data_IF_360863431158
#
_entry.id   IF_360863431158
#
_cell.length_a   1.000
_cell.length_b   1.000
_cell.length_c   1.000
_cell.angle_alpha   90.00
_cell.angle_beta   90.00
_cell.angle_gamma   90.00
#
_symmetry.space_group_name_H-M   'P 1'
#
loop_
_entity.id
_entity.type
_entity.pdbx_description
1 polymer ?
#
# COMPACT_ATOMS: atom_id res chain seq x y z
N UNK A 1 47.85 -9.66 -21.71
CA UNK A 1 46.80 -10.76 -20.36
C UNK A 1 46.17 -9.72 -19.19
N UNK A 2 44.95 -9.53 -18.83
CA UNK A 2 44.34 -8.07 -18.10
C UNK A 2 44.23 -8.65 -16.78
N UNK A 3 45.17 -8.30 -15.42
CA UNK A 3 44.92 -8.57 -14.47
C UNK A 3 43.38 -6.55 -13.90
N UNK A 4 42.01 -7.51 -13.77
CA UNK A 4 41.12 -6.44 -13.55
C UNK A 4 41.53 -6.23 -11.71
N UNK A 5 41.80 -4.84 -11.05
CA UNK A 5 41.91 -5.21 -9.54
C UNK A 5 40.16 -4.64 -9.41
N UNK A 6 39.27 -5.48 -8.79
CA UNK A 6 38.03 -5.13 -8.11
C UNK A 6 38.17 -4.69 -6.79
N UNK A 7 38.07 -3.07 -6.58
CA UNK A 7 37.95 -2.70 -5.68
C UNK A 7 36.58 -3.13 -4.75
N UNK A 8 36.26 -3.61 -3.60
CA UNK A 8 35.18 -3.25 -3.19
C UNK A 8 34.52 -2.25 -2.53
N UNK A 9 33.82 -1.35 -2.72
CA UNK A 9 33.14 -0.24 -2.30
C UNK A 9 32.19 -0.22 -1.38
N UNK A 10 32.59 -0.38 0.12
CA UNK A 10 31.56 -0.34 0.82
C UNK A 10 30.81 0.23 1.20
N UNK A 11 28.86 0.78 0.87
CA UNK A 11 28.74 1.35 0.82
C UNK A 11 27.64 1.53 2.25
N UNK A 12 28.13 2.41 2.66
CA UNK A 12 27.86 3.00 4.85
C UNK A 12 26.02 2.79 4.54
N UNK A 13 25.32 2.30 5.44
CA UNK A 13 23.71 1.90 4.84
C UNK A 13 23.60 2.81 6.35
N UNK A 14 23.12 4.48 6.20
CA UNK A 14 22.97 5.64 7.33
C UNK A 14 22.37 6.36 6.71
N UNK A 15 21.17 7.33 7.29
CA UNK A 15 20.84 8.38 6.66
C UNK A 15 20.12 8.89 5.68
N UNK A 16 19.16 8.77 5.50
CA UNK A 16 17.63 9.11 4.95
C UNK A 16 17.94 10.96 5.03
N UNK A 17 18.37 11.78 3.97
CA UNK A 17 18.20 13.22 4.73
C UNK A 17 16.74 13.61 4.28
N UNK A 18 16.11 13.98 4.74
CA UNK A 18 14.59 14.83 4.39
C UNK A 18 15.12 15.87 3.62
N UNK A 19 15.70 16.58 2.90
CA UNK A 19 16.02 18.00 2.62
C UNK A 19 15.92 18.29 1.04
N UNK A 20 16.42 17.01 0.42
CA UNK A 20 16.34 17.08 -1.03
C UNK A 20 14.90 17.35 -1.99
N UNK A 21 13.97 16.69 -1.57
CA UNK A 21 12.50 16.68 -2.33
C UNK A 21 11.66 18.16 -2.11
N UNK A 22 12.40 18.96 -2.93
CA UNK A 22 11.35 20.10 -3.22
C UNK A 22 11.13 20.50 -4.53
N UNK A 23 9.96 20.08 -4.86
CA UNK A 23 9.59 20.95 -6.00
C UNK A 23 7.76 21.43 -5.89
N UNK A 24 7.36 21.97 -5.95
CA UNK A 24 6.12 23.09 -5.25
C UNK A 24 4.63 22.75 -5.68
N UNK A 25 4.10 22.40 -4.84
CA UNK A 25 2.77 22.80 -4.62
C UNK A 25 2.17 22.17 -2.48
N UNK A 26 1.59 23.04 -2.28
CA UNK A 26 0.94 22.76 -1.22
C UNK A 26 1.82 21.99 0.04
N UNK A 27 2.98 22.15 0.47
CA UNK A 27 3.76 21.50 1.27
C UNK A 27 3.29 22.45 2.80
N UNK A 28 2.03 21.68 3.17
CA UNK A 28 1.65 22.34 4.78
C UNK A 28 0.68 20.80 5.18
N UNK A 29 1.63 19.93 5.63
CA UNK A 29 1.44 18.66 6.67
C UNK A 29 2.63 17.68 6.88
N UNK A 30 3.10 17.71 7.66
CA UNK A 30 4.70 16.34 7.42
C UNK A 30 4.19 15.27 6.85
N UNK A 31 4.96 14.93 6.18
CA UNK A 31 5.02 13.22 5.88
C UNK A 31 4.25 12.38 6.08
N UNK A 32 3.40 11.93 5.58
CA UNK A 32 2.20 11.44 6.42
C UNK A 32 2.34 9.67 6.20
N UNK A 33 1.75 8.53 7.12
CA UNK A 33 2.28 7.40 6.58
C UNK A 33 0.95 6.74 6.11
N UNK A 34 1.14 5.59 5.43
CA UNK A 34 0.10 4.96 4.66
C UNK A 34 0.49 3.48 4.92
N UNK A 35 -0.60 3.06 5.39
CA UNK A 35 -0.46 1.62 4.76
C UNK A 35 -1.36 1.01 4.32
N UNK A 36 -0.64 -0.17 3.57
CA UNK A 36 -1.59 -0.20 2.00
C UNK A 36 -1.91 -2.04 2.47
N UNK A 37 -2.66 -2.66 1.53
CA UNK A 37 -2.42 -4.36 1.85
C UNK A 37 -3.15 -4.51 0.09
N UNK A 38 -2.46 -5.72 -0.05
CA UNK A 38 -3.77 -6.18 -1.40
C UNK A 38 -5.25 -6.22 -1.41
N UNK A 39 -6.46 -5.95 -2.00
CA UNK A 39 -7.71 -6.17 -1.92
C UNK A 39 -8.36 -7.44 -2.82
N UNK A 40 -9.27 -7.74 -2.65
CA UNK A 40 -9.53 -8.13 -1.11
C UNK A 40 -8.76 -9.03 -0.25
N UNK A 41 -8.57 -8.97 0.99
CA UNK A 41 -7.66 -9.45 1.77
C UNK A 41 -8.21 -11.07 1.72
N UNK A 42 -6.66 -12.12 1.53
CA UNK A 42 -6.84 -13.31 1.57
C UNK A 42 -6.42 -13.75 2.66
N UNK A 43 -5.95 -13.21 3.39
CA UNK A 43 -5.88 -14.04 4.74
C UNK A 43 -5.43 -12.58 6.15
N UNK A 44 -5.99 -12.88 7.24
CA UNK A 44 -5.60 -12.25 8.30
C UNK A 44 -4.23 -11.64 8.33
N UNK A 45 -2.94 -12.07 8.00
CA UNK A 45 -1.33 -12.06 7.82
C UNK A 45 -1.61 -11.75 6.57
N UNK A 46 -2.15 -10.91 5.62
CA UNK A 46 -1.93 -10.66 4.06
C UNK A 46 -1.30 -8.96 4.74
N UNK A 47 0.45 -8.98 4.77
CA UNK A 47 1.03 -8.39 5.62
C UNK A 47 0.76 -6.99 5.15
N UNK A 48 0.55 -6.02 6.16
CA UNK A 48 0.13 -4.46 6.10
C UNK A 48 1.64 -4.10 5.62
N UNK A 49 1.73 -3.47 4.31
CA UNK A 49 3.10 -3.01 3.85
C UNK A 49 3.11 -1.69 4.42
N UNK A 50 4.57 -0.80 4.08
CA UNK A 50 4.04 0.77 5.15
C UNK A 50 4.95 1.48 3.61
N UNK A 51 3.74 2.80 3.56
CA UNK A 51 4.83 3.59 2.23
C UNK A 51 4.65 5.25 3.27
N UNK A 52 4.76 5.99 2.06
CA UNK A 52 4.95 7.91 2.25
C UNK A 52 4.05 8.25 1.69
N UNK A 53 2.60 9.25 2.10
CA UNK A 53 2.20 9.69 1.40
C UNK A 53 3.27 10.96 0.26
N UNK A 54 3.25 11.25 -0.60
CA UNK A 54 3.39 12.40 -1.77
C UNK A 54 2.61 13.43 -1.67
N UNK A 55 1.74 13.10 -2.38
CA UNK A 55 0.16 14.04 -2.77
C UNK A 55 -1.25 12.93 -2.52
N UNK A 56 -2.06 13.92 -1.79
CA UNK A 56 -3.48 13.62 -2.00
C UNK A 56 -3.90 14.67 -2.26
N UNK A 57 -5.41 13.98 -3.06
CA UNK A 57 -6.39 14.60 -4.16
C UNK A 57 -7.73 13.93 -3.55
N UNK A 58 -8.94 14.53 -3.83
CA UNK A 58 -10.06 13.68 -3.89
C UNK A 58 -10.21 12.97 -4.48
N UNK A 59 -9.66 12.09 -5.68
CA UNK A 59 -9.62 11.53 -6.31
C UNK A 59 -8.71 10.26 -6.34
N UNK A 60 -7.32 10.79 -5.76
CA UNK A 60 -6.25 9.94 -5.51
C UNK A 60 -4.91 10.15 -4.56
N UNK A 61 -4.08 9.10 -4.67
CA UNK A 61 -2.90 9.54 -3.85
C UNK A 61 -1.55 9.42 -5.08
N UNK A 62 -0.33 10.08 -4.69
CA UNK A 62 0.94 9.45 -4.60
C UNK A 62 1.45 9.31 -3.65
N UNK A 63 2.35 7.73 -3.64
CA UNK A 63 2.78 7.19 -2.57
C UNK A 63 4.00 6.94 -3.07
N UNK A 64 4.95 6.59 -2.23
CA UNK A 64 6.27 5.99 -2.35
C UNK A 64 6.51 5.01 -0.70
N UNK A 65 6.63 3.60 -1.66
CA UNK A 65 6.52 2.16 -0.37
C UNK A 65 7.92 1.09 -1.54
N UNK A 66 8.75 0.33 -0.05
CA UNK A 66 9.55 -0.40 -0.62
C UNK A 66 8.94 -1.08 -1.63
N UNK A 67 7.97 -2.06 -1.22
CA UNK A 67 6.99 -2.73 -2.02
C UNK A 67 6.46 -2.32 -3.56
N UNK A 68 6.40 -2.98 -4.45
CA UNK A 68 5.78 -2.87 -5.96
C UNK A 68 5.00 -3.00 -6.11
N UNK A 69 3.53 -2.40 -6.14
CA UNK A 69 2.45 -3.36 -7.17
C UNK A 69 2.20 -2.67 -8.36
N UNK A 70 1.55 -4.32 -8.90
CA UNK A 70 1.14 -3.87 -10.74
C UNK A 70 0.02 -2.93 -10.61
N UNK A 71 0.17 -2.07 -11.89
CA UNK A 71 -1.27 -1.26 -12.83
C UNK A 71 -2.23 -2.32 -12.35
N UNK A 72 -3.57 -1.97 -12.10
CA UNK A 72 -4.26 -2.56 -12.16
C UNK A 72 -4.73 -3.07 -10.75
N UNK A 73 -3.96 -3.17 -9.77
CA UNK A 73 -3.69 -4.03 -8.47
C UNK A 73 -4.82 -3.02 -7.69
N UNK A 74 -5.79 -3.77 -7.27
CA UNK A 74 -6.76 -3.26 -5.94
C UNK A 74 -5.83 -3.23 -4.56
N UNK A 75 -5.74 -1.88 -4.16
CA UNK A 75 -5.45 -2.31 -2.85
C UNK A 75 -6.23 -1.51 -1.54
N UNK A 76 -6.45 -2.19 -0.67
CA UNK A 76 -6.71 -0.97 0.76
C UNK A 76 -6.08 -0.39 1.47
N UNK A 77 -6.34 0.71 1.06
CA UNK A 77 -5.57 1.92 1.82
C UNK A 77 -5.93 2.79 3.12
N UNK A 78 -5.16 3.18 4.06
CA UNK A 78 -5.05 3.27 5.40
C UNK A 78 -4.07 4.45 5.27
N UNK A 79 -4.64 5.37 5.67
CA UNK A 79 -3.91 6.93 5.17
C UNK A 79 -3.90 7.58 7.03
N UNK A 80 -2.53 7.40 7.70
CA UNK A 80 -2.69 7.42 9.06
C UNK A 80 -2.30 9.47 9.11
N UNK A 81 -3.38 10.07 10.17
CA UNK A 81 -3.00 11.19 10.35
C UNK A 81 -1.58 11.62 11.39
N UNK A 82 -1.42 12.73 11.41
CA UNK A 82 -0.43 13.14 12.57
C UNK A 82 -0.38 12.84 13.79
N UNK A 83 -1.52 12.88 14.33
CA UNK A 83 -2.22 12.30 15.39
C UNK A 83 -2.42 10.90 15.75
N UNK A 84 -2.11 9.85 14.48
CA UNK A 84 -2.14 8.72 15.07
C UNK A 84 -3.31 8.10 14.52
N UNK A 85 -4.49 8.97 14.66
CA UNK A 85 -5.89 8.50 14.08
C UNK A 85 -5.59 8.31 12.55
N UNK A 86 -6.68 7.31 11.76
CA UNK A 86 -6.46 6.75 10.51
C UNK A 86 -7.87 7.90 10.13
N UNK A 87 -6.92 8.59 8.80
CA UNK A 87 -7.64 9.85 8.36
C UNK A 87 -8.72 9.40 7.18
N UNK A 88 -8.13 8.18 6.48
CA UNK A 88 -8.86 8.02 5.51
C UNK A 88 -8.84 6.19 5.67
N UNK A 89 -9.90 5.25 4.91
CA UNK A 89 -9.69 3.91 5.14
C UNK A 89 -10.40 3.65 3.58
N UNK A 90 -9.66 3.05 2.81
CA UNK A 90 -10.18 3.45 1.18
C UNK A 90 -9.64 2.30 0.35
N UNK A 91 -10.64 1.91 -0.67
CA UNK A 91 -9.93 0.89 -2.07
C UNK A 91 -9.31 1.75 -2.95
N UNK A 92 -8.36 1.28 -3.60
CA UNK A 92 -8.03 2.54 -4.48
C UNK A 92 -7.07 1.08 -5.53
N UNK A 93 -6.86 1.81 -6.79
CA UNK A 93 -6.64 1.28 -7.63
C UNK A 93 -5.23 1.74 -8.42
N UNK A 94 -4.32 0.91 -8.26
CA UNK A 94 -2.60 1.49 -9.03
C UNK A 94 -3.27 1.64 -11.14
N UNK A 95 -2.71 2.74 -10.92
CA UNK A 95 -2.58 3.74 -12.15
C UNK A 95 -1.52 3.78 -12.88
N UNK A 96 -0.62 4.33 -12.08
CA UNK A 96 0.80 4.06 -12.73
C UNK A 96 1.48 3.32 -11.51
N UNK A 97 2.87 2.76 -11.64
CA UNK A 97 4.03 2.07 -11.26
C UNK A 97 5.31 2.51 -11.78
N UNK A 98 6.21 3.25 -10.81
CA UNK A 98 7.24 3.32 -11.10
C UNK A 98 8.49 3.13 -10.42
N UNK A 99 9.99 2.68 -10.51
CA UNK A 99 10.86 2.32 -9.83
C UNK A 99 11.71 3.59 -9.84
N UNK A 100 12.26 3.71 -8.39
CA UNK A 100 13.16 4.76 -8.29
C UNK A 100 14.65 3.96 -8.10
N UNK A 101 15.56 4.86 -8.16
CA UNK A 101 16.66 4.18 -8.43
C UNK A 101 17.47 3.92 -6.99
N UNK A 102 16.46 4.46 -5.57
CA UNK A 102 17.06 4.04 -4.54
C UNK A 102 16.37 2.84 -3.89
N UNK A 103 16.05 1.75 -4.89
CA UNK A 103 15.05 0.37 -4.60
C UNK A 103 13.84 1.06 -4.41
N UNK A 104 12.90 1.77 -4.06
CA UNK A 104 11.42 2.41 -3.94
C UNK A 104 10.44 2.34 -5.37
N UNK A 105 9.83 2.10 -4.99
CA UNK A 105 8.85 2.61 -6.15
C UNK A 105 7.35 3.52 -5.50
N UNK A 106 7.55 4.46 -6.92
CA UNK A 106 6.55 5.39 -6.70
C UNK A 106 5.24 4.94 -6.96
N UNK A 107 3.78 5.23 -6.92
CA UNK A 107 2.59 5.33 -7.26
C UNK A 107 1.78 5.79 -7.23
N UNK A 108 0.70 5.69 -8.41
CA UNK A 108 -0.20 6.37 -8.53
C UNK A 108 -1.37 5.42 -7.78
N UNK A 109 -2.19 6.23 -7.13
CA UNK A 109 -3.25 5.38 -6.57
C UNK A 109 -4.67 6.05 -7.46
N UNK A 110 -5.79 5.23 -8.36
CA UNK A 110 -7.65 6.12 -7.94
C UNK A 110 -8.20 6.09 -6.88
N UNK A 111 -8.69 6.61 -6.23
CA UNK A 111 -9.65 6.15 -5.34
C UNK A 111 -10.91 5.21 -6.25
N UNK A 112 -11.66 4.31 -5.81
CA UNK A 112 -12.78 3.82 -6.31
C UNK A 112 -13.55 4.37 -5.25
N UNK A 113 -14.09 5.56 -5.84
CA UNK A 113 -15.09 6.33 -5.76
C UNK A 113 -16.33 5.34 -5.51
N UNK A 114 -17.25 5.31 -4.24
CA UNK A 114 -17.66 3.96 -3.83
C UNK A 114 -18.73 5.48 -3.30
N UNK A 115 -19.93 5.45 -3.81
CA UNK A 115 -21.14 5.58 -2.61
C UNK A 115 -21.52 4.97 -1.52
N UNK A 116 -20.63 4.90 -0.38
CA UNK A 116 -20.13 4.62 0.59
C UNK A 116 -20.70 3.41 0.71
N UNK A 117 -19.42 1.61 0.08
CA UNK A 117 -19.85 0.66 0.86
C UNK A 117 -19.28 1.02 2.28
N UNK A 118 -20.00 0.85 3.47
CA UNK A 118 -19.84 0.33 4.48
C UNK A 118 -18.79 -1.07 4.42
N UNK A 119 -17.43 -1.05 4.62
CA UNK A 119 -16.62 -2.22 5.09
C UNK A 119 -17.88 -3.30 5.66
N UNK A 120 -18.32 -3.96 5.08
CA UNK A 120 -19.16 -5.31 6.05
C UNK A 120 -17.93 -6.11 6.14
N UNK A 121 -18.26 -6.89 7.48
CA UNK A 121 -17.08 -8.01 7.77
C UNK A 121 -18.07 -9.29 7.36
N UNK A 122 -17.51 -9.42 6.02
CA UNK A 122 -17.85 -10.72 5.52
C UNK A 122 -17.53 -11.87 6.54
N UNK A 123 -18.01 -12.63 7.19
CA UNK A 123 -17.53 -14.28 8.21
C UNK A 123 -18.18 -15.18 6.73
N UNK A 124 -16.95 -15.57 6.36
CA UNK A 124 -17.05 -17.00 5.69
C UNK A 124 -17.38 -17.87 6.23
N UNK A 125 -18.32 -18.49 6.56
CA UNK A 125 -18.90 -19.68 6.73
C UNK A 125 -18.62 -20.79 6.01
N UNK A 126 -17.19 -21.32 6.36
CA UNK A 126 -16.63 -22.27 5.66
C UNK A 126 -17.65 -23.64 5.76
N UNK A 127 -17.46 -24.45 4.42
CA UNK A 127 -18.56 -25.65 3.59
C UNK A 127 -18.28 -26.45 4.81
N UNK A 128 -19.17 -26.67 6.01
CA UNK A 128 -19.41 -27.76 6.75
C UNK A 128 -21.00 -27.75 7.11
N UNK A 129 -21.81 -26.92 6.69
CA UNK A 129 -23.35 -26.66 6.27
C UNK A 129 -23.83 -27.80 5.58
N UNK A 130 -23.22 -28.43 4.66
CA UNK A 130 -24.07 -29.57 3.72
C UNK A 130 -24.34 -30.85 4.57
N UNK A 131 -23.88 -30.99 5.53
CA UNK A 131 -24.08 -32.32 6.70
C UNK A 131 -24.86 -32.38 7.36
N UNK A 132 -26.09 -31.31 7.19
CA UNK A 132 -27.06 -31.66 8.30
C UNK A 132 -28.69 -31.57 7.57
N UNK A 133 -28.81 -31.84 6.13
CA UNK A 133 -29.85 -32.51 5.45
C UNK A 133 -30.04 -34.03 5.13
N UNK A 134 -28.92 -34.55 5.55
CA UNK A 134 -28.91 -36.06 5.34
C UNK A 134 -29.75 -36.97 6.25
N UNK A 135 -30.26 -36.24 7.06
CA UNK A 135 -30.94 -37.30 8.47
C UNK A 135 -32.48 -36.96 9.03
N UNK A 136 -33.42 -37.11 8.26
CA UNK A 136 -34.56 -36.95 8.23
C UNK A 136 -35.33 -38.12 6.90
N UNK A 137 -35.10 -39.06 7.03
CA UNK A 137 -36.43 -40.30 6.87
C UNK A 137 -35.52 -41.55 7.82
N UNK A 138 -36.95 -41.34 8.59
CA UNK A 138 -37.19 -42.77 9.84
C UNK A 138 -38.38 -42.46 10.23
#
# INVERSE_FOLDING_TARGET
MSAVQSSAMQIDTTSINPSTLQSRESRRDGLRQVGFSPFPRVSLDAGQTLGLLINESDSGFCMIASDREEVGDLLRVMVRGLHGHTSRDVVARVVWSEATDAGRCRMGLKLLRENQPQMVRMRYESEHALDRFATNRG
#
